data_IF_628754480720
#
_entry.id   IF_628754480720
#
_cell.length_a   1.000
_cell.length_b   1.000
_cell.length_c   1.000
_cell.angle_alpha   90.00
_cell.angle_beta   90.00
_cell.angle_gamma   90.00
#
_symmetry.space_group_name_H-M   'P 1'
#
loop_
_entity.id
_entity.type
_entity.pdbx_description
1 polymer ?
#
# COMPACT_ATOMS: atom_id res chain seq x y z
N UNK A 1 -19.09 -21.31 38.58
CA UNK A 1 -18.45 -20.10 37.51
C UNK A 1 -19.36 -19.88 36.27
N UNK A 2 -19.12 -18.66 35.93
CA UNK A 2 -20.60 -18.18 35.43
C UNK A 2 -20.23 -18.57 33.67
N UNK A 3 -21.11 -18.65 33.02
CA UNK A 3 -21.67 -18.75 31.70
C UNK A 3 -21.17 -17.32 30.92
N UNK A 4 -20.68 -16.90 30.12
CA UNK A 4 -20.28 -15.83 29.20
C UNK A 4 -21.59 -15.93 28.55
N UNK A 5 -22.80 -14.88 28.26
CA UNK A 5 -23.41 -15.00 27.01
C UNK A 5 -22.70 -13.76 26.32
N UNK A 6 -22.12 -13.52 25.03
CA UNK A 6 -22.19 -12.00 24.20
C UNK A 6 -22.60 -12.32 23.16
N UNK A 7 -24.31 -12.02 23.52
CA UNK A 7 -25.10 -10.95 22.35
C UNK A 7 -25.20 -9.95 22.47
N UNK A 8 -24.74 -8.73 21.87
CA UNK A 8 -25.28 -7.55 20.95
C UNK A 8 -24.43 -7.19 20.07
N UNK A 9 -25.03 -6.80 19.20
CA UNK A 9 -24.60 -6.18 18.08
C UNK A 9 -24.16 -4.69 18.20
N UNK A 10 -23.84 -4.06 17.66
CA UNK A 10 -23.82 -2.58 17.36
C UNK A 10 -22.51 -2.38 16.22
N UNK A 11 -23.01 -2.21 14.76
CA UNK A 11 -23.50 -1.25 14.13
C UNK A 11 -22.61 -0.51 13.47
N UNK A 12 -22.88 -0.67 11.94
CA UNK A 12 -22.65 0.31 10.79
C UNK A 12 -21.38 1.05 10.79
N UNK A 13 -20.07 0.16 10.13
CA UNK A 13 -18.76 1.23 9.83
C UNK A 13 -19.68 0.47 8.22
N UNK A 14 -19.97 1.63 7.71
CA UNK A 14 -20.30 1.89 6.28
C UNK A 14 -19.24 1.25 4.93
N UNK A 15 -19.88 0.35 3.98
CA UNK A 15 -19.30 -0.21 3.02
C UNK A 15 -18.59 1.10 2.65
N UNK A 16 -17.58 1.41 2.81
CA UNK A 16 -17.17 2.66 1.97
C UNK A 16 -16.10 2.05 0.39
N UNK A 17 -17.40 2.65 -0.28
CA UNK A 17 -17.16 2.29 -1.78
C UNK A 17 -15.84 1.74 -2.11
N UNK A 18 -15.97 0.37 -2.33
CA UNK A 18 -15.95 -0.80 -3.02
C UNK A 18 -16.04 -0.45 -4.69
N UNK A 19 -15.79 0.57 -5.06
CA UNK A 19 -16.05 1.18 -6.46
C UNK A 19 -14.57 0.66 -7.06
N UNK A 20 -14.55 -0.35 -7.54
CA UNK A 20 -13.28 -1.15 -8.45
C UNK A 20 -12.74 -2.36 -7.18
N UNK A 21 -13.26 -2.90 -6.84
CA UNK A 21 -12.54 -4.73 -6.80
C UNK A 21 -12.34 -4.81 -7.76
N UNK A 22 -11.89 -4.84 -9.02
CA UNK A 22 -10.84 -4.91 -10.04
C UNK A 22 -9.66 -5.49 -9.67
N UNK A 23 -9.22 -6.47 -9.58
CA UNK A 23 -7.71 -6.89 -8.70
C UNK A 23 -6.46 -6.67 -9.63
N UNK A 24 -7.19 -6.14 -11.00
CA UNK A 24 -6.45 -6.32 -11.95
C UNK A 24 -5.76 -4.63 -12.39
N UNK A 25 -7.24 -3.91 -12.37
CA UNK A 25 -6.81 -2.62 -12.56
C UNK A 25 -5.45 -1.99 -11.28
N UNK A 26 -4.23 -1.55 -12.23
CA UNK A 26 -3.39 -0.76 -11.35
C UNK A 26 -3.98 0.08 -10.31
N UNK A 27 -3.15 0.18 -9.21
CA UNK A 27 -3.26 1.12 -8.20
C UNK A 27 -2.21 1.46 -7.87
N UNK A 28 -2.05 3.17 -7.39
CA UNK A 28 -0.81 2.94 -6.39
C UNK A 28 -0.56 2.49 -5.04
N UNK A 29 0.74 1.99 -5.17
CA UNK A 29 0.66 1.28 -3.20
C UNK A 29 2.26 1.91 -2.77
N UNK A 30 1.74 2.25 -1.96
CA UNK A 30 3.11 2.44 -0.84
C UNK A 30 3.81 1.17 -0.25
N UNK A 31 4.95 0.91 -0.51
CA UNK A 31 5.66 0.02 -0.28
C UNK A 31 6.47 -0.18 0.36
N UNK A 32 6.93 -0.45 1.88
CA UNK A 32 8.10 -0.43 3.03
C UNK A 32 8.82 -1.37 3.25
N UNK A 33 10.08 -1.30 2.81
CA UNK A 33 10.91 -2.30 2.84
C UNK A 33 11.97 -2.15 4.00
N UNK A 34 11.80 -3.21 4.87
CA UNK A 34 12.98 -2.80 6.30
C UNK A 34 13.61 -4.35 6.43
N UNK A 35 15.01 -3.57 6.40
CA UNK A 35 16.07 -4.80 7.11
C UNK A 35 16.62 -4.34 8.12
N UNK A 36 17.79 -4.77 8.60
CA UNK A 36 18.31 -4.81 9.91
C UNK A 36 18.49 -3.65 10.69
N UNK A 37 18.69 -2.72 9.74
CA UNK A 37 18.80 -1.20 9.89
C UNK A 37 18.40 0.05 8.92
N UNK A 38 17.86 -0.51 8.10
CA UNK A 38 17.32 0.51 7.05
C UNK A 38 16.05 -0.08 6.54
N UNK A 39 15.16 1.25 6.40
CA UNK A 39 13.99 1.35 6.23
C UNK A 39 13.54 2.49 4.86
N UNK A 40 12.87 1.75 3.49
CA UNK A 40 13.08 2.20 2.73
C UNK A 40 11.68 2.28 2.04
N UNK A 41 11.35 3.51 1.74
CA UNK A 41 9.73 3.79 1.11
C UNK A 41 9.80 3.73 -0.53
N UNK A 42 8.86 3.12 -0.83
CA UNK A 42 8.71 4.09 -2.74
C UNK A 42 7.16 3.25 -2.56
N UNK A 43 6.65 3.84 -3.91
CA UNK A 43 5.49 3.99 -4.12
C UNK A 43 5.37 3.12 -5.73
N UNK A 44 4.79 2.49 -6.01
CA UNK A 44 4.39 2.08 -7.46
C UNK A 44 3.43 1.57 -7.87
N UNK A 45 3.07 2.25 -9.33
CA UNK A 45 1.38 1.64 -9.86
C UNK A 45 1.03 0.23 -10.60
N UNK A 46 0.75 -0.64 -9.32
CA UNK A 46 0.59 -1.58 -10.80
C UNK A 46 -0.60 -2.81 -9.93
N UNK A 47 -1.39 -3.72 -10.55
CA UNK A 47 -2.34 -4.24 -10.13
C UNK A 47 -2.09 -5.25 -8.84
N UNK A 48 -3.31 -5.47 -8.07
CA UNK A 48 -2.86 -6.05 -6.98
C UNK A 48 -2.07 -7.54 -7.00
N UNK A 49 -2.71 -8.14 -8.16
CA UNK A 49 -1.67 -9.53 -8.49
C UNK A 49 -0.51 -9.50 -8.57
N UNK A 50 0.40 -8.54 -9.07
CA UNK A 50 1.33 -8.16 -9.34
C UNK A 50 2.02 -8.14 -7.93
N UNK A 51 1.42 -6.70 -7.20
CA UNK A 51 1.79 -6.79 -5.96
C UNK A 51 1.89 -7.99 -4.68
N UNK A 52 1.38 -9.11 -5.19
CA UNK A 52 1.13 -10.30 -3.74
C UNK A 52 2.01 -11.04 -4.11
N UNK A 53 2.35 -11.45 -6.26
CA UNK A 53 2.77 -12.49 -6.70
C UNK A 53 4.88 -11.36 -6.57
N UNK A 54 4.29 -11.12 -7.33
CA UNK A 54 6.40 -10.18 -7.40
C UNK A 54 7.25 -10.04 -6.22
N UNK A 55 5.78 -8.76 -5.93
CA UNK A 55 6.46 -8.19 -4.17
C UNK A 55 7.36 -8.98 -3.27
N UNK A 56 6.38 -9.95 -2.92
CA UNK A 56 6.61 -11.00 -2.05
C UNK A 56 7.92 -12.20 -2.58
N UNK A 57 8.11 -12.62 -3.67
CA UNK A 57 9.04 -13.28 -3.91
C UNK A 57 10.70 -12.33 -4.10
N UNK A 58 10.28 -10.92 -4.17
CA UNK A 58 11.47 -10.20 -4.09
C UNK A 58 12.03 -10.17 -2.66
N UNK A 59 10.91 -10.10 -1.40
CA UNK A 59 11.24 -9.64 -0.23
C UNK A 59 11.57 -11.02 0.67
N UNK A 60 10.86 -12.20 -0.04
CA UNK A 60 11.71 -13.70 0.27
C UNK A 60 13.57 -13.36 -0.30
N UNK A 61 13.27 -13.21 -1.78
CA UNK A 61 14.82 -13.64 -2.29
C UNK A 61 15.80 -12.27 -1.62
N UNK A 62 15.67 -11.38 -1.12
CA UNK A 62 16.39 -10.55 -0.66
C UNK A 62 16.36 -10.27 1.15
N UNK A 63 15.81 -11.38 1.72
CA UNK A 63 15.53 -11.40 2.66
C UNK A 63 15.31 -10.52 3.87
N UNK A 64 13.77 -9.77 3.45
CA UNK A 64 13.86 -8.98 4.18
C UNK A 64 12.34 -8.39 4.16
N UNK A 65 11.85 -7.76 4.95
CA UNK A 65 10.23 -7.48 5.31
C UNK A 65 9.69 -6.01 4.76
N UNK A 66 8.60 -6.42 3.68
CA UNK A 66 8.08 -5.31 3.32
C UNK A 66 6.35 -5.18 3.85
N UNK A 67 5.96 -4.02 3.87
CA UNK A 67 4.80 -3.71 4.30
C UNK A 67 4.10 -3.25 2.69
N UNK A 68 3.08 -3.24 2.74
CA UNK A 68 2.04 -3.03 1.49
C UNK A 68 0.74 -2.39 1.62
N UNK A 69 0.89 -0.93 1.61
CA UNK A 69 -0.17 -0.15 1.60
C UNK A 69 -0.75 0.72 0.58
N UNK A 70 -2.20 0.48 0.20
CA UNK A 70 -2.73 1.03 -1.01
C UNK A 70 -2.74 2.64 -0.65
N UNK A 71 -2.04 3.24 -1.30
CA UNK A 71 -1.68 4.92 -1.34
C UNK A 71 -3.00 5.84 -1.66
N UNK A 72 -4.31 5.63 -1.98
CA UNK A 72 -5.19 6.08 -2.21
C UNK A 72 -5.56 5.88 -3.51
N UNK A 73 -6.43 6.77 -4.21
CA UNK A 73 -6.98 6.54 -5.53
C UNK A 73 -5.70 7.98 -6.46
N UNK A 74 -4.49 7.45 -6.62
CA UNK A 74 -3.35 8.41 -7.31
C UNK A 74 -3.35 7.73 -8.80
N UNK A 75 -3.38 9.06 -9.57
CA UNK A 75 -2.88 8.65 -11.40
C UNK A 75 -1.62 8.09 -11.22
N UNK A 76 -1.15 7.38 -12.47
CA UNK A 76 0.05 6.77 -12.39
C UNK A 76 1.64 7.87 -12.21
N UNK A 77 1.10 8.62 -13.03
CA UNK A 77 2.18 10.16 -12.17
C UNK A 77 2.60 10.64 -11.34
N UNK A 78 1.20 10.80 -10.98
CA UNK A 78 1.38 11.31 -9.31
C UNK A 78 1.83 10.63 -8.31
N UNK A 79 1.62 8.62 -8.35
CA UNK A 79 2.16 7.63 -7.32
C UNK A 79 3.70 7.82 -8.08
N UNK A 80 4.09 7.81 -9.22
CA UNK A 80 5.73 7.80 -9.58
C UNK A 80 6.37 8.75 -8.52
N UNK A 81 5.87 10.39 -9.03
CA UNK A 81 5.96 11.46 -8.71
C UNK A 81 6.87 11.21 -6.72
N UNK A 82 5.80 10.42 -5.97
CA UNK A 82 6.30 10.28 -4.81
C UNK A 82 7.59 9.53 -4.33
N UNK A 83 8.53 9.06 -5.27
CA UNK A 83 9.56 8.30 -5.35
C UNK A 83 10.82 9.53 -5.69
N UNK A 84 9.95 10.68 -6.53
CA UNK A 84 11.13 12.12 -6.47
C UNK A 84 11.31 12.14 -5.22
N UNK A 85 12.64 13.11 -5.13
CA UNK A 85 12.93 13.89 -3.61
C UNK A 85 12.81 15.02 -4.44
N UNK A 86 11.52 15.85 -2.83
CA UNK A 86 11.43 16.93 -3.35
C UNK A 86 12.73 17.87 -3.62
N UNK A 87 12.49 18.15 -5.27
CA UNK A 87 13.22 19.04 -5.74
C UNK A 87 12.73 19.94 -6.17
N UNK A 88 12.92 21.12 -5.17
CA UNK A 88 12.02 22.30 -5.20
C UNK A 88 13.47 22.98 -6.35
N UNK A 89 13.46 22.73 -7.40
CA UNK A 89 13.65 23.88 -9.00
C UNK A 89 13.07 25.15 -8.85
N UNK A 90 14.18 25.86 -7.83
CA UNK A 90 13.72 27.17 -7.98
C UNK A 90 14.24 27.91 -9.56
N UNK A 91 13.83 27.25 -10.78
CA UNK A 91 14.00 28.13 -11.97
C UNK A 91 13.73 29.97 -11.65
N UNK A 92 14.32 30.55 -11.64
CA UNK A 92 13.86 32.15 -11.76
C UNK A 92 13.99 32.32 -13.30
N UNK A 93 12.99 32.09 -14.02
CA UNK A 93 13.01 32.71 -15.22
C UNK A 93 13.09 34.05 -15.43
#
# INVERSE_FOLDING_TARGET
MKKLVLSLMAVCMTAVMFTSCDPDKPHCWEMTWKTNNTTVTNYVYCSKNDINTKVDELAEQLGVKVTKKRAGNLSEADCLAKNLPDIDIDIDL
#
